data_IF_148171718837
#
_entry.id   IF_148171718837
#
_cell.length_a   1.000
_cell.length_b   1.000
_cell.length_c   1.000
_cell.angle_alpha   90.00
_cell.angle_beta   90.00
_cell.angle_gamma   90.00
#
_symmetry.space_group_name_H-M   'P 1'
#
loop_
_entity.id
_entity.type
_entity.pdbx_description
1 polymer ?
#
# COMPACT_ATOMS: atom_id res chain seq x y z
N UNK A 1 12.32 -26.67 -2.05
CA UNK A 1 11.02 -26.50 -3.71
C UNK A 1 9.94 -26.27 -3.04
N UNK A 2 9.15 -25.46 -3.61
CA UNK A 2 8.13 -25.25 -3.15
C UNK A 2 6.95 -26.46 -3.72
N UNK A 3 5.64 -26.96 -3.02
CA UNK A 3 5.26 -27.63 -3.93
C UNK A 3 4.33 -27.75 -4.77
N UNK A 4 3.64 -27.80 -5.47
CA UNK A 4 2.44 -27.71 -6.34
C UNK A 4 1.05 -26.78 -5.15
N UNK A 5 0.98 -27.52 -4.30
CA UNK A 5 0.01 -27.63 -3.40
C UNK A 5 0.14 -26.12 -2.33
N UNK A 6 1.78 -26.14 -2.10
CA UNK A 6 2.14 -24.84 -1.71
C UNK A 6 1.59 -23.30 -2.47
N UNK A 7 2.48 -23.67 -3.80
CA UNK A 7 2.57 -22.74 -5.10
C UNK A 7 0.74 -21.91 -4.67
N UNK A 8 -0.26 -22.76 -4.88
CA UNK A 8 -1.85 -22.69 -4.89
C UNK A 8 -2.26 -22.00 -3.93
N UNK A 9 -1.81 -22.31 -2.65
CA UNK A 9 -1.79 -21.96 -1.59
C UNK A 9 -1.62 -20.53 -1.45
N UNK A 10 -0.01 -19.87 -1.71
CA UNK A 10 0.19 -18.97 -1.87
C UNK A 10 -0.50 -17.94 -2.83
N UNK A 11 -0.98 -18.17 -4.06
CA UNK A 11 -1.35 -17.60 -4.85
C UNK A 11 -3.11 -17.49 -4.57
N UNK A 12 -3.51 -18.09 -3.64
CA UNK A 12 -4.52 -17.86 -3.38
C UNK A 12 -4.46 -17.34 -1.75
N UNK A 13 -3.81 -16.95 -0.93
CA UNK A 13 -4.22 -16.57 0.31
C UNK A 13 -3.14 -15.28 0.27
N UNK A 14 -2.29 -15.05 -0.73
CA UNK A 14 -1.79 -13.64 -1.09
C UNK A 14 -3.05 -12.53 -1.64
N UNK A 15 -4.10 -13.29 -2.48
CA UNK A 15 -5.34 -12.43 -2.62
C UNK A 15 -6.58 -12.50 -2.07
N UNK A 16 -6.84 -13.21 -1.26
CA UNK A 16 -8.01 -13.53 -0.41
C UNK A 16 -8.64 -12.57 0.36
N UNK A 17 -7.64 -11.88 0.98
CA UNK A 17 -8.11 -10.11 1.25
C UNK A 17 -8.64 -9.54 0.29
N UNK A 18 -7.65 -9.15 -0.52
CA UNK A 18 -8.31 -7.96 -1.94
C UNK A 18 -9.85 -8.96 -2.58
N UNK A 19 -10.08 -10.50 -2.57
CA UNK A 19 -11.27 -10.63 -2.85
C UNK A 19 -12.09 -10.56 -2.06
N UNK A 20 -12.47 -10.96 -0.93
CA UNK A 20 -13.08 -10.40 0.34
C UNK A 20 -13.67 -8.66 0.18
N UNK A 21 -12.38 -8.06 0.14
CA UNK A 21 -12.24 -6.65 0.45
C UNK A 21 -13.68 -5.87 -0.73
N UNK A 22 -12.77 -6.60 -1.66
CA UNK A 22 -13.73 -6.45 -3.44
C UNK A 22 -15.27 -6.80 -2.88
N UNK A 23 -15.79 -7.84 -2.80
CA UNK A 23 -17.11 -8.37 -2.71
C UNK A 23 -17.70 -7.46 -1.61
N UNK A 24 -17.31 -7.16 -0.03
CA UNK A 24 -17.26 -6.44 0.60
C UNK A 24 -17.91 -5.06 0.07
N UNK A 25 -16.71 -4.17 -0.43
CA UNK A 25 -17.25 -2.97 -1.62
C UNK A 25 -18.59 -2.57 -2.33
N UNK A 26 -18.51 -3.97 -3.61
CA UNK A 26 -19.84 -4.47 -4.04
C UNK A 26 -21.18 -4.64 -3.38
N UNK A 27 -20.82 -5.34 -2.48
CA UNK A 27 -22.16 -5.57 -1.88
C UNK A 27 -22.59 -4.06 -0.83
N UNK A 28 -21.88 -3.64 -0.10
CA UNK A 28 -22.19 -2.41 0.91
C UNK A 28 -22.27 -1.44 0.14
N UNK A 29 -21.56 -0.81 -0.81
CA UNK A 29 -21.71 0.32 -1.60
C UNK A 29 -22.41 0.52 -3.08
N UNK A 30 -22.61 -1.00 -3.58
CA UNK A 30 -23.56 -1.10 -4.82
C UNK A 30 -22.45 -0.95 -5.94
N UNK A 31 -21.13 -0.85 -5.38
CA UNK A 31 -20.43 -0.25 -7.06
C UNK A 31 -20.65 -1.44 -8.14
N UNK A 32 -20.30 -0.98 -9.15
CA UNK A 32 -20.04 -1.76 -10.63
C UNK A 32 -18.54 -2.15 -10.42
N UNK A 33 -18.45 -3.23 -11.41
CA UNK A 33 -17.05 -3.90 -11.57
C UNK A 33 -16.11 -3.11 -11.68
N UNK A 34 -16.60 -2.27 -12.66
CA UNK A 34 -15.71 -1.02 -13.59
C UNK A 34 -14.70 -0.09 -12.63
N UNK A 35 -14.48 0.70 -11.83
CA UNK A 35 -13.98 0.76 -10.93
C UNK A 35 -12.44 -0.07 -10.30
N UNK A 36 -13.38 -1.21 -9.74
CA UNK A 36 -12.72 -2.19 -9.21
C UNK A 36 -11.92 -2.92 -10.27
N UNK A 37 -12.15 -2.88 -11.60
CA UNK A 37 -11.30 -3.21 -12.68
C UNK A 37 -10.11 -2.14 -12.72
N UNK A 38 -10.22 -1.08 -12.50
CA UNK A 38 -8.78 0.13 -13.14
C UNK A 38 -8.56 0.35 -11.69
N UNK A 39 -8.66 -0.10 -10.94
CA UNK A 39 -7.90 0.43 -9.28
C UNK A 39 -6.52 -1.06 -9.43
N UNK A 40 -7.33 -2.22 -10.02
CA UNK A 40 -6.77 -3.31 -10.18
C UNK A 40 -5.99 -3.24 -11.27
N UNK A 41 -5.68 -2.74 -12.51
CA UNK A 41 -4.64 -2.82 -13.15
C UNK A 41 -3.54 -1.58 -12.64
N UNK A 42 -4.04 -0.42 -12.38
CA UNK A 42 -3.45 0.80 -11.73
C UNK A 42 -2.58 0.36 -10.23
N UNK A 43 -3.10 -0.67 -9.94
CA UNK A 43 -1.67 -1.31 -8.67
C UNK A 43 -1.08 -2.48 -9.30
N UNK A 44 -1.22 -3.07 -10.11
CA UNK A 44 -0.70 -4.12 -10.71
C UNK A 44 0.89 -3.20 -11.97
N UNK A 45 0.27 -2.13 -12.35
CA UNK A 45 1.21 -1.13 -13.11
C UNK A 45 2.33 -0.85 -11.79
N UNK A 46 1.73 -0.10 -11.01
CA UNK A 46 2.03 0.17 -9.74
C UNK A 46 3.53 -0.97 -9.52
N UNK A 47 3.06 -2.18 -8.94
CA UNK A 47 3.73 -3.00 -8.69
C UNK A 47 5.17 -3.07 -9.65
N UNK A 48 4.58 -3.20 -11.27
CA UNK A 48 5.80 -3.31 -12.22
C UNK A 48 6.81 -2.06 -12.26
N UNK A 49 6.14 -1.08 -12.37
CA UNK A 49 6.91 0.48 -11.73
C UNK A 49 7.89 0.36 -11.04
N UNK A 50 7.29 0.18 -9.21
CA UNK A 50 8.26 -0.05 -8.49
C UNK A 50 9.14 -1.31 -8.64
N UNK A 51 8.80 -2.50 -9.02
CA UNK A 51 10.21 -2.95 -9.67
C UNK A 51 11.24 -2.53 -10.56
N UNK A 52 11.03 -1.79 -11.20
CA UNK A 52 11.85 -1.07 -12.63
C UNK A 52 12.47 -0.14 -11.65
N UNK A 53 11.74 0.60 -10.46
CA UNK A 53 12.53 1.94 -9.74
C UNK A 53 13.98 0.91 -8.80
N UNK A 54 13.16 -0.03 -8.43
CA UNK A 54 13.61 -1.10 -7.41
C UNK A 54 15.03 -1.25 -8.06
N UNK A 55 15.02 -1.74 -9.26
CA UNK A 55 16.13 -2.35 -10.38
C UNK A 55 17.05 -1.19 -9.95
N UNK A 56 16.83 0.04 -10.89
CA UNK A 56 17.11 0.98 -11.03
C UNK A 56 18.15 1.55 -10.08
N UNK A 57 17.57 2.28 -8.56
CA UNK A 57 18.33 2.10 -7.25
C UNK A 57 19.40 1.11 -7.22
N UNK A 58 18.98 0.15 -7.55
CA UNK A 58 19.75 -1.38 -6.91
C UNK A 58 21.29 -1.11 -7.49
N UNK A 59 21.17 -0.55 -8.81
CA UNK A 59 22.29 -0.70 -10.17
C UNK A 59 23.19 0.61 -9.53
N UNK A 60 22.13 1.57 -9.09
CA UNK A 60 23.08 3.11 -9.05
C UNK A 60 24.03 2.87 -7.86
N UNK A 61 23.53 2.23 -6.84
CA UNK A 61 23.75 1.59 -5.19
C UNK A 61 24.81 0.42 -5.51
N UNK A 62 25.08 0.20 -6.29
CA UNK A 62 25.87 -1.21 -6.24
C UNK A 62 27.35 -0.66 -5.37
N UNK A 63 28.25 0.30 -5.85
CA UNK A 63 29.53 0.77 -5.47
C UNK A 63 29.02 0.84 -3.43
N UNK A 64 28.45 1.76 -3.55
CA UNK A 64 27.89 2.13 -1.65
C UNK A 64 27.53 0.62 -0.92
N UNK A 65 26.65 -0.21 -1.60
CA UNK A 65 26.14 -1.66 -1.16
C UNK A 65 27.55 -2.53 -0.90
N UNK A 66 28.49 -2.56 -1.67
CA UNK A 66 29.45 -3.39 -1.14
C UNK A 66 30.71 -2.79 -0.36
N UNK A 67 30.52 -1.48 0.14
CA UNK A 67 31.60 -1.05 1.41
C UNK A 67 30.81 -0.67 2.51
N UNK A 68 29.07 -0.24 2.63
CA UNK A 68 28.67 0.18 3.37
C UNK A 68 28.81 -1.39 4.68
N UNK A 69 28.94 -1.28 5.98
CA UNK A 69 28.61 -2.10 7.16
C UNK A 69 27.08 -2.81 7.04
N UNK A 70 26.77 -3.53 7.72
CA UNK A 70 25.79 -4.47 7.53
C UNK A 70 24.26 -3.40 8.17
N UNK A 71 24.48 -2.38 8.86
CA UNK A 71 23.48 -1.86 9.50
C UNK A 71 22.93 -0.92 8.66
N UNK A 72 24.16 0.04 7.88
CA UNK A 72 23.33 0.73 6.90
C UNK A 72 23.03 0.38 5.63
N UNK A 73 23.60 -1.14 5.27
CA UNK A 73 23.32 -1.73 4.60
C UNK A 73 21.42 -1.68 4.29
N UNK A 74 20.98 -2.38 5.62
CA UNK A 74 19.16 -2.72 6.17
C UNK A 74 18.54 -1.05 6.33
N UNK A 75 19.29 -0.01 6.18
CA UNK A 75 18.74 0.98 6.88
C UNK A 75 18.41 1.55 5.23
N UNK A 76 19.43 1.33 4.16
CA UNK A 76 19.35 1.90 2.77
C UNK A 76 18.63 1.34 2.30
N UNK A 77 18.00 -0.75 2.25
CA UNK A 77 16.99 -1.65 1.94
C UNK A 77 16.17 -0.97 1.68
N UNK A 78 15.53 -1.29 2.95
CA UNK A 78 14.37 -0.79 3.62
C UNK A 78 13.78 0.66 3.07
N UNK A 79 14.22 1.64 3.51
CA UNK A 79 14.04 3.05 3.29
C UNK A 79 14.27 3.33 1.90
N UNK A 80 15.31 3.21 1.08
CA UNK A 80 15.93 3.93 -0.18
C UNK A 80 15.35 2.95 -1.04
N UNK A 81 15.35 1.53 -1.00
CA UNK A 81 16.08 0.25 -2.31
C UNK A 81 14.30 0.48 -2.21
N UNK A 82 13.59 0.13 -1.09
CA UNK A 82 12.18 -0.83 -1.08
C UNK A 82 10.93 0.18 -1.03
N UNK A 83 11.11 0.98 0.21
CA UNK A 83 9.95 1.64 0.83
C UNK A 83 10.20 2.64 -0.30
N UNK A 84 10.85 3.70 -0.68
CA UNK A 84 10.92 5.08 -1.26
C UNK A 84 10.23 4.72 -2.88
N UNK A 85 10.38 3.54 -3.61
CA UNK A 85 10.31 3.80 -4.82
C UNK A 85 8.58 3.07 -4.53
N UNK A 86 8.37 2.29 -3.97
CA UNK A 86 7.12 1.97 -3.74
C UNK A 86 5.80 2.71 -3.17
N UNK A 87 6.21 3.66 -2.51
CA UNK A 87 4.86 4.23 -1.88
C UNK A 87 5.15 5.77 -3.44
N UNK A 88 6.31 5.98 -3.39
CA UNK A 88 6.33 7.43 -4.58
C UNK A 88 5.47 6.70 -5.94
N UNK A 89 5.76 5.62 -6.55
CA UNK A 89 4.86 4.88 -7.26
C UNK A 89 3.70 4.64 -6.97
N UNK A 90 2.59 4.33 -5.69
CA UNK A 90 1.56 4.03 -5.39
C UNK A 90 0.63 5.04 -5.16
N UNK A 91 1.32 6.04 -4.62
CA UNK A 91 1.17 7.48 -4.17
C UNK A 91 0.52 8.64 -5.96
N UNK A 92 1.67 8.17 -6.66
CA UNK A 92 1.28 8.82 -7.93
C UNK A 92 0.26 8.35 -9.07
N UNK A 93 0.38 7.11 -8.78
CA UNK A 93 -0.51 6.45 -9.63
C UNK A 93 -1.78 6.12 -8.94
N UNK A 94 -2.39 6.28 -7.72
CA UNK A 94 -3.55 6.29 -7.48
C UNK A 94 -3.94 7.53 -7.06
N UNK A 95 -2.74 9.02 -7.35
CA UNK A 95 -3.30 10.42 -7.76
C UNK A 95 -3.94 10.70 -9.04
N UNK A 96 -3.15 9.57 -10.28
CA UNK A 96 -3.36 9.64 -11.39
C UNK A 96 -5.10 8.85 -11.92
N UNK A 97 -4.87 7.93 -10.66
CA UNK A 97 -6.73 7.08 -10.82
C UNK A 97 -7.68 8.10 -10.52
N UNK A 98 -7.39 9.29 -9.51
CA UNK A 98 -8.65 10.29 -8.85
C UNK A 98 -8.76 11.21 -9.83
N UNK A 99 -7.79 11.95 -10.29
CA UNK A 99 -7.66 12.45 -11.56
C UNK A 99 -8.34 12.22 -12.75
N UNK A 100 -7.84 11.16 -13.29
CA UNK A 100 -8.57 11.07 -14.42
C UNK A 100 -9.78 10.05 -14.81
N UNK A 101 -9.97 9.51 -13.58
CA UNK A 101 -11.22 8.57 -13.76
C UNK A 101 -12.59 9.03 -12.37
N UNK A 102 -11.70 9.64 -11.74
CA UNK A 102 -12.99 10.44 -10.11
C UNK A 102 -13.11 11.67 -10.57
N UNK A 103 -11.81 12.58 -11.18
CA UNK A 103 -12.32 14.49 -10.94
C UNK A 103 -13.36 14.92 -11.17
N UNK A 104 -14.48 14.77 -11.95
CA UNK A 104 -15.85 14.73 -11.96
C UNK A 104 -16.93 14.91 -10.73
N UNK A 105 -16.25 13.91 -9.91
CA UNK A 105 -17.15 13.29 -8.67
C UNK A 105 -16.16 13.76 -7.66
N UNK A 106 -15.15 14.78 -7.55
CA UNK A 106 -15.09 15.35 -6.62
C UNK A 106 -14.66 17.16 -6.64
N UNK A 107 -15.37 17.85 -7.52
CA UNK A 107 -15.50 19.11 -7.87
C UNK A 107 -15.42 20.17 -6.56
N UNK A 108 -16.10 19.73 -5.37
CA UNK A 108 -15.66 20.84 -4.73
C UNK A 108 -15.86 20.19 -3.20
N UNK A 109 -14.78 20.67 -2.89
CA UNK A 109 -14.55 20.33 -1.18
C UNK A 109 -13.86 21.74 -0.32
N UNK A 110 -14.86 22.82 -0.25
CA UNK A 110 -14.86 23.83 0.82
C UNK A 110 -15.52 23.13 2.09
N UNK A 111 -15.71 23.76 2.82
CA UNK A 111 -15.70 23.03 4.65
C UNK A 111 -16.92 22.90 4.71
N UNK A 112 -18.04 22.69 4.22
CA UNK A 112 -19.13 21.93 4.26
C UNK A 112 -19.44 20.93 2.73
N UNK A 113 -18.67 19.96 3.17
CA UNK A 113 -18.99 19.03 1.88
C UNK A 113 -19.92 18.30 1.92
N UNK A 114 -21.39 18.91 0.72
CA UNK A 114 -21.99 17.67 0.65
C UNK A 114 -22.12 16.41 0.71
N UNK A 115 -23.42 15.58 1.74
CA UNK A 115 -23.30 14.24 1.64
C UNK A 115 -23.33 13.22 0.49
N UNK A 116 -23.40 13.78 -0.86
CA UNK A 116 -22.34 13.49 -1.97
C UNK A 116 -21.17 13.16 -1.57
N UNK A 117 -20.82 14.37 -1.75
CA UNK A 117 -19.24 14.67 -1.59
C UNK A 117 -18.58 13.20 -0.29
N UNK A 118 -19.17 13.10 0.57
CA UNK A 118 -18.88 12.10 1.92
C UNK A 118 -18.56 11.04 1.06
N UNK A 119 -19.47 10.59 -0.11
CA UNK A 119 -20.23 9.17 -0.50
C UNK A 119 -19.19 8.62 -1.21
N UNK A 120 -18.54 9.73 -1.73
CA UNK A 120 -17.77 9.64 -3.43
C UNK A 120 -16.45 9.34 -2.44
N UNK A 121 -15.87 10.13 -1.39
CA UNK A 121 -14.77 9.89 -0.64
C UNK A 121 -14.60 8.88 0.46
N UNK A 122 -15.71 8.27 0.56
CA UNK A 122 -15.65 7.19 1.47
C UNK A 122 -15.98 5.89 0.60
N UNK A 123 -16.22 6.02 -0.53
CA UNK A 123 -16.07 5.08 -2.02
C UNK A 123 -14.14 5.09 -2.10
N UNK A 124 -14.09 6.30 -2.62
CA UNK A 124 -12.40 5.88 -2.97
C UNK A 124 -11.31 5.90 -1.75
N UNK A 125 -11.88 6.11 -0.43
CA UNK A 125 -11.21 5.24 0.67
C UNK A 125 -11.43 3.61 0.79
N UNK A 126 -12.46 3.29 0.41
CA UNK A 126 -12.71 2.02 0.03
C UNK A 126 -11.80 0.98 -0.56
N UNK A 127 -12.02 2.14 -2.12
CA UNK A 127 -10.74 1.85 -3.57
C UNK A 127 -9.63 1.75 -3.11
N UNK A 128 -9.17 2.65 -2.03
CA UNK A 128 -7.29 2.70 -1.75
C UNK A 128 -7.18 1.74 -1.06
N UNK A 129 -7.82 1.25 0.14
CA UNK A 129 -7.89 0.03 0.31
C UNK A 129 -7.74 -1.04 -0.41
N UNK A 130 -8.23 -0.56 -1.06
CA UNK A 130 -8.44 -2.44 -2.06
C UNK A 130 -6.83 -1.92 -3.03
N UNK A 131 -6.86 -1.13 -3.81
CA UNK A 131 -5.72 -0.76 -3.96
C UNK A 131 -4.25 -1.14 -3.49
N UNK A 132 -4.21 -1.07 -1.79
CA UNK A 132 -2.90 -1.08 -1.32
C UNK A 132 -2.93 -2.97 -1.03
N UNK A 133 -4.25 -3.61 -1.25
CA UNK A 133 -4.14 -5.06 -0.96
C UNK A 133 -3.90 -5.70 -2.31
N UNK A 134 -4.40 -5.24 -3.24
CA UNK A 134 -3.76 -5.51 -5.13
C UNK A 134 -2.21 -6.01 -4.79
N UNK A 135 -1.63 -4.63 -4.53
CA UNK A 135 -0.30 -4.23 -4.26
C UNK A 135 0.49 -5.21 -3.55
N UNK A 136 -0.27 -5.58 -2.17
CA UNK A 136 0.62 -6.32 -1.54
C UNK A 136 0.06 -7.77 -2.26
N UNK A 137 -0.76 -8.52 -2.47
CA UNK A 137 -0.95 -10.05 -3.11
C UNK A 137 0.34 -9.93 -4.04
N UNK A 138 0.40 -8.99 -5.21
CA UNK A 138 1.28 -8.79 -6.10
C UNK A 138 3.10 -9.09 -5.43
N UNK A 139 2.82 -8.36 -4.44
CA UNK A 139 4.30 -7.95 -3.32
C UNK A 139 4.84 -9.09 -2.72
N UNK A 140 3.48 -10.29 -2.36
CA UNK A 140 3.91 -11.22 -1.78
C UNK A 140 3.87 -12.37 -2.43
N UNK A 141 3.52 -12.64 -3.63
CA UNK A 141 4.13 -13.23 -4.66
C UNK A 141 5.46 -13.47 -5.34
N UNK A 142 6.06 -11.87 -5.00
CA UNK A 142 7.01 -12.04 -5.51
C UNK A 142 8.00 -12.16 -4.30
N UNK A 143 7.74 -11.63 -2.93
CA UNK A 143 8.80 -12.16 -1.89
C UNK A 143 8.51 -13.78 -1.88
N UNK A 144 7.43 -14.39 -1.87
CA UNK A 144 7.05 -15.81 -1.61
C UNK A 144 8.77 -16.71 -2.46
N UNK A 145 9.07 -16.19 -3.65
CA UNK A 145 9.89 -17.00 -4.80
C UNK A 145 11.50 -16.72 -3.74
N UNK A 146 11.61 -15.06 -3.51
CA UNK A 146 13.23 -15.14 -2.69
C UNK A 146 13.22 -15.07 -0.97
N UNK A 147 12.40 -15.00 -0.04
CA UNK A 147 12.43 -15.10 1.14
C UNK A 147 11.07 -16.47 2.25
N UNK A 148 11.44 -17.78 1.76
CA UNK A 148 9.87 -18.44 2.06
C UNK A 148 9.83 -18.62 3.56
N UNK A 149 10.57 -18.07 4.34
CA UNK A 149 10.50 -18.81 5.96
C UNK A 149 9.88 -18.11 6.72
N UNK A 150 9.27 -17.36 6.44
CA UNK A 150 8.73 -15.73 7.02
C UNK A 150 7.57 -15.69 6.23
N UNK A 151 6.59 -16.20 4.99
CA UNK A 151 5.99 -15.86 4.00
C UNK A 151 5.02 -15.66 4.57
N UNK A 152 3.61 -16.35 5.85
CA UNK A 152 3.01 -16.90 6.19
C UNK A 152 2.63 -15.52 7.19
N UNK A 153 3.24 -14.94 8.05
CA UNK A 153 3.23 -13.50 8.86
C UNK A 153 3.72 -12.34 7.97
N UNK A 154 4.45 -12.70 7.24
CA UNK A 154 4.50 -11.88 6.32
C UNK A 154 3.83 -11.21 5.38
N UNK A 155 2.45 -12.23 4.67
CA UNK A 155 1.69 -12.18 3.83
C UNK A 155 0.47 -11.02 4.32
N UNK A 156 0.22 -12.06 5.67
CA UNK A 156 -0.87 -11.15 6.73
C UNK A 156 -0.41 -9.77 7.15
N UNK A 157 0.67 -9.61 7.63
CA UNK A 157 1.22 -7.75 7.89
C UNK A 157 1.20 -7.12 7.00
N UNK A 158 1.87 -7.56 6.05
CA UNK A 158 1.98 -6.37 5.03
C UNK A 158 0.70 -6.25 4.23
N UNK A 159 -0.45 -7.11 3.90
CA UNK A 159 -1.57 -6.86 3.17
C UNK A 159 -2.16 -5.99 4.06
N UNK A 160 -2.18 -6.13 5.22
CA UNK A 160 -2.96 -5.26 6.37
C UNK A 160 -2.26 -4.00 6.35
N UNK A 161 -0.75 -3.58 6.50
CA UNK A 161 0.04 -2.42 6.35
C UNK A 161 -0.27 -1.75 4.74
N UNK A 162 -0.09 -2.15 3.54
CA UNK A 162 -0.73 -1.85 2.53
C UNK A 162 -2.23 -1.15 2.04
N UNK A 163 -2.83 -1.82 2.53
CA UNK A 163 -4.30 -1.73 3.00
C UNK A 163 -4.67 -0.46 3.69
N UNK A 164 -4.25 -0.26 4.58
CA UNK A 164 -3.87 0.78 5.57
C UNK A 164 -3.02 2.09 5.36
N UNK A 165 -2.38 2.13 4.57
CA UNK A 165 -1.63 2.88 4.09
C UNK A 165 -2.33 3.64 2.87
N UNK A 166 -2.78 3.00 2.23
CA UNK A 166 -3.91 3.45 0.67
C UNK A 166 -4.72 4.19 1.18
N UNK A 167 -5.24 4.68 2.31
CA UNK A 167 -6.10 5.89 2.96
C UNK A 167 -5.15 6.87 2.96
N UNK A 168 -3.82 6.69 3.14
CA UNK A 168 -2.77 8.47 3.11
C UNK A 168 -3.14 8.68 1.11
N UNK A 169 -2.71 7.52 0.80
CA UNK A 169 -2.58 7.67 -0.89
C UNK A 169 -4.06 8.89 -1.01
N UNK A 170 -5.29 8.40 -0.77
CA UNK A 170 -6.36 9.45 -0.67
C UNK A 170 -5.88 10.78 -0.29
N UNK A 171 -5.35 11.01 1.07
CA UNK A 171 -5.30 12.16 1.33
C UNK A 171 -4.33 12.97 0.41
N UNK A 172 -3.34 12.37 0.21
CA UNK A 172 -2.22 12.76 -1.18
C UNK A 172 -3.02 13.64 -2.13
N UNK A 173 -3.44 12.55 -2.44
CA UNK A 173 -4.39 12.26 -3.98
C UNK A 173 -5.43 13.81 -4.11
N UNK A 174 -6.11 13.80 -2.63
CA UNK A 174 -6.90 15.09 -2.56
C UNK A 174 -6.14 16.74 -2.55
N UNK A 175 -5.27 17.04 -1.95
CA UNK A 175 -4.38 18.08 -1.67
C UNK A 175 -4.27 19.05 -2.43
N UNK A 176 -4.45 20.25 -2.56
CA UNK A 176 -4.74 20.97 -3.53
C UNK A 176 -3.14 21.43 -3.25
N UNK A 177 -2.74 22.03 -2.52
CA UNK A 177 -1.48 22.53 -1.61
C UNK A 177 -0.18 21.49 -1.96
N UNK A 178 0.88 21.49 -3.11
CA UNK A 178 2.12 20.43 -2.32
C UNK A 178 2.74 20.45 -1.32
N UNK A 179 2.84 21.76 -0.43
CA UNK A 179 3.71 21.08 0.84
C UNK A 179 2.85 20.21 1.74
N UNK A 180 1.44 20.38 1.85
CA UNK A 180 0.68 19.35 2.78
C UNK A 180 0.92 18.40 2.19
N UNK A 181 1.23 17.49 0.65
CA UNK A 181 1.62 16.34 0.75
C UNK A 181 2.73 15.17 1.55
N UNK A 182 3.62 16.43 1.69
CA UNK A 182 5.09 15.79 2.15
C UNK A 182 4.63 14.80 3.14
N UNK A 183 3.92 15.28 4.53
CA UNK A 183 3.44 14.56 5.73
C UNK A 183 3.04 13.34 5.39
N UNK A 184 2.05 13.32 4.77
CA UNK A 184 1.56 11.70 4.90
C UNK A 184 2.40 11.23 3.82
N UNK A 185 3.04 12.03 2.59
CA UNK A 185 4.13 11.19 2.14
C UNK A 185 4.99 10.28 3.06
N UNK A 186 5.74 11.23 3.60
CA UNK A 186 6.99 11.22 4.73
C UNK A 186 6.37 9.98 5.89
N UNK A 187 5.34 9.95 6.05
CA UNK A 187 4.67 8.92 7.18
C UNK A 187 4.09 8.08 6.37
N UNK A 188 3.72 7.86 5.31
CA UNK A 188 3.94 6.42 4.49
C UNK A 188 5.17 5.88 4.23
N UNK A 189 6.31 5.87 3.62
CA UNK A 189 7.49 6.14 3.11
C UNK A 189 8.22 5.78 4.96
N UNK A 190 8.32 6.22 5.91
CA UNK A 190 8.51 5.91 6.91
C UNK A 190 8.08 4.92 7.96
N UNK A 191 6.88 4.57 8.12
CA UNK A 191 6.57 3.54 8.19
C UNK A 191 6.09 2.04 7.41
N UNK A 192 6.57 2.26 6.37
CA UNK A 192 6.65 1.35 5.69
C UNK A 192 8.21 0.57 5.31
N UNK A 193 9.07 1.96 5.28
CA UNK A 193 10.50 1.47 5.70
C UNK A 193 10.73 0.82 7.23
N UNK A 194 9.87 1.18 8.32
CA UNK A 194 10.32 0.87 9.72
C UNK A 194 10.03 -0.95 9.89
N UNK A 195 8.18 -1.02 9.40
CA UNK A 195 8.16 -2.25 8.97
C UNK A 195 8.75 -3.31 8.22
N UNK A 196 10.06 -3.21 7.12
CA UNK A 196 10.21 -3.38 6.41
C UNK A 196 12.16 -3.81 7.70
N UNK A 197 12.53 -3.14 7.75
CA UNK A 197 13.40 -2.90 8.87
C UNK A 197 13.78 -3.94 9.97
N UNK A 198 12.18 -3.70 10.81
CA UNK A 198 12.08 -4.64 11.73
C UNK A 198 11.75 -6.08 11.45
N UNK A 199 11.46 -6.68 10.06
CA UNK A 199 11.13 -7.87 9.69
C UNK A 199 12.96 -8.60 9.07
N UNK A 200 13.68 -7.26 8.71
CA UNK A 200 14.79 -7.55 7.79
C UNK A 200 15.96 -7.79 8.79
N UNK A 201 15.83 -7.10 10.37
CA UNK A 201 16.14 -7.33 11.48
C UNK A 201 16.23 -8.42 12.08
N UNK A 202 15.13 -9.14 12.25
CA UNK A 202 14.21 -10.69 12.27
C UNK A 202 14.23 -10.37 14.48
N UNK A 203 14.52 -11.69 14.30
CA UNK A 203 14.41 -12.20 16.19
C UNK A 203 13.16 -11.50 16.65
N UNK A 204 13.20 -10.65 17.80
CA UNK A 204 12.68 -10.31 18.58
C UNK A 204 12.15 -9.19 18.07
N UNK A 205 13.04 -8.24 16.93
CA UNK A 205 12.28 -7.17 16.66
C UNK A 205 11.14 -7.48 15.73
N UNK A 206 10.83 -8.32 15.46
CA UNK A 206 9.42 -8.86 14.33
C UNK A 206 8.20 -7.92 14.99
N UNK A 207 8.31 -8.13 16.49
CA UNK A 207 7.01 -7.81 17.36
C UNK A 207 6.79 -6.25 16.90
N UNK A 208 7.54 -5.66 16.63
CA UNK A 208 7.43 -3.44 16.23
C UNK A 208 7.21 -3.64 15.14
N UNK A 209 7.31 -4.73 14.04
CA UNK A 209 7.00 -4.70 13.13
C UNK A 209 4.86 -5.29 13.21
N UNK A 210 4.70 -5.83 14.12
CA UNK A 210 3.27 -5.65 14.02
C UNK A 210 2.73 -5.17 14.87
N UNK A 211 3.26 -4.24 15.72
CA UNK A 211 3.29 -3.19 16.67
C UNK A 211 2.77 -2.13 15.64
N UNK A 212 3.40 -1.79 14.57
CA UNK A 212 3.13 -1.07 13.54
C UNK A 212 2.08 -1.56 12.43
N UNK A 213 1.67 -2.69 12.36
CA UNK A 213 0.11 -3.17 11.98
C UNK A 213 -0.37 -2.31 12.80
N UNK A 214 -1.10 -2.82 14.12
CA UNK A 214 -2.01 -2.47 14.85
C UNK A 214 -1.70 -0.69 14.88
N UNK A 215 -0.65 0.01 14.87
CA UNK A 215 -0.87 1.26 14.86
C UNK A 215 -1.43 2.00 13.47
N UNK A 216 -1.13 1.37 12.62
CA UNK A 216 -1.71 1.89 11.52
C UNK A 216 -3.68 1.50 10.87
N UNK A 217 -3.33 0.09 11.72
CA UNK A 217 -5.22 0.11 11.49
C UNK A 217 -5.73 1.24 12.56
N UNK A 218 -5.22 1.02 13.69
CA UNK A 218 -5.79 2.12 14.61
C UNK A 218 -5.67 3.78 13.23
N UNK A 219 -5.02 4.28 12.77
CA UNK A 219 -5.17 5.28 12.06
C UNK A 219 -5.91 5.36 10.89
N UNK A 220 -6.26 4.30 10.58
CA UNK A 220 -7.33 4.02 9.21
C UNK A 220 -8.59 4.13 9.46
N UNK A 221 -8.88 3.66 10.87
CA UNK A 221 -9.74 3.59 11.31
C UNK A 221 -10.31 4.99 11.25
N UNK A 222 -9.67 5.47 12.93
CA UNK A 222 -9.84 6.59 12.68
C UNK A 222 -10.64 7.58 11.70
N UNK A 223 -9.57 7.70 10.59
CA UNK A 223 -9.72 8.28 9.41
C UNK A 223 -11.29 7.70 8.88
N UNK A 224 -11.19 6.65 8.87
CA UNK A 224 -12.90 6.45 8.02
C UNK A 224 -13.61 6.51 8.70
N UNK A 225 -14.04 6.80 10.08
CA UNK A 225 -14.90 7.12 10.86
C UNK A 225 -15.28 8.90 10.60
N UNK A 226 -14.15 9.41 10.40
CA UNK A 226 -14.76 10.81 9.77
C UNK A 226 -15.35 11.42 8.35
N UNK A 227 -15.62 9.93 8.02
CA UNK A 227 -16.41 10.26 6.84
C UNK A 227 -17.42 9.24 6.69
N UNK A 228 -17.88 8.63 7.78
CA UNK A 228 -19.10 7.67 8.09
C UNK A 228 -20.21 8.55 9.21
N UNK A 229 -20.30 9.80 9.35
CA UNK A 229 -21.17 10.55 9.57
C UNK A 229 -21.85 11.32 8.72
N UNK A 230 -23.53 11.18 8.64
CA UNK A 230 -24.87 11.85 7.75
C UNK A 230 -24.72 11.23 6.42
#
# INVERSE_FOLDING_TARGET
>A
MLTNMQIAALMFLSFALSIIWAFIIIRKENLSLKPLLYIFLFSFFAVLISILMQTIVYFLSQNFLKTTGYAYGILFDCFIHSSLPEETVKALLFSIFVKLLWSDKMKNMDEITPAQNRANIRILMLLSVFYGLIFASFENLAYAIRYPEAIWLRTFTSNILHACLGVYYLEISMVQKTRKIIKPFLFTWGIHGLYNMFFSIGSYFVIFGIVIVFFVISNAVSRYDRFKSN
#
